data_IF_403993241177
#
_entry.id   IF_403993241177
#
_cell.length_a   1.000
_cell.length_b   1.000
_cell.length_c   1.000
_cell.angle_alpha   90.00
_cell.angle_beta   90.00
_cell.angle_gamma   90.00
#
_symmetry.space_group_name_H-M   'P 1'
#
loop_
_entity.id
_entity.type
_entity.pdbx_description
1 polymer ?
#
# COMPACT_ATOMS: atom_id res chain seq x y z
N UNK A 1 -26.79 -37.06 0.88
CA UNK A 1 -27.19 -35.78 0.10
C UNK A 1 -27.97 -34.70 0.53
N UNK A 2 -28.67 -34.57 1.52
CA UNK A 2 -29.46 -33.66 1.81
C UNK A 2 -28.63 -33.17 3.08
N UNK A 3 -27.72 -33.65 3.85
CA UNK A 3 -27.19 -33.58 4.97
C UNK A 3 -25.81 -32.81 4.53
N UNK A 4 -25.17 -33.62 3.01
CA UNK A 4 -24.18 -32.33 2.64
C UNK A 4 -24.37 -31.27 1.92
N UNK A 5 -25.63 -31.53 1.32
CA UNK A 5 -26.00 -29.72 1.18
C UNK A 5 -26.06 -28.88 2.00
N UNK A 6 -26.37 -29.40 3.26
CA UNK A 6 -26.64 -28.20 4.38
C UNK A 6 -25.45 -27.89 5.27
N UNK A 7 -24.44 -28.91 4.97
CA UNK A 7 -22.99 -28.64 5.40
C UNK A 7 -22.90 -28.11 4.43
N UNK A 8 -22.56 -27.89 3.71
CA UNK A 8 -22.08 -26.73 2.24
C UNK A 8 -22.72 -25.55 2.49
N UNK A 9 -23.96 -25.43 2.23
CA UNK A 9 -24.88 -23.88 2.67
C UNK A 9 -24.30 -23.53 4.12
N UNK A 10 -23.65 -23.75 5.14
CA UNK A 10 -23.11 -23.62 6.59
C UNK A 10 -21.85 -23.21 6.40
N UNK A 11 -20.77 -23.82 5.19
CA UNK A 11 -19.73 -23.61 5.39
C UNK A 11 -19.35 -22.23 4.29
N UNK A 12 -20.45 -21.99 3.22
CA UNK A 12 -20.51 -21.10 2.42
C UNK A 12 -20.85 -20.29 3.08
N UNK A 13 -21.91 -20.18 4.02
CA UNK A 13 -22.20 -18.88 4.80
C UNK A 13 -20.87 -18.51 6.00
N UNK A 14 -20.10 -19.27 6.11
CA UNK A 14 -19.11 -19.18 7.26
C UNK A 14 -18.20 -18.21 6.27
N UNK A 15 -17.89 -19.13 4.61
CA UNK A 15 -16.90 -18.18 4.14
C UNK A 15 -17.24 -16.50 3.70
N UNK A 16 -19.09 -16.21 3.88
CA UNK A 16 -19.20 -14.97 3.46
C UNK A 16 -19.20 -14.52 4.42
N UNK A 17 -19.20 -14.75 5.91
CA UNK A 17 -18.81 -14.25 7.25
C UNK A 17 -17.84 -13.40 7.44
N UNK A 18 -16.43 -14.21 7.04
CA UNK A 18 -15.70 -14.15 7.04
C UNK A 18 -14.83 -13.08 5.85
N UNK A 19 -15.46 -13.13 5.01
CA UNK A 19 -15.01 -12.13 3.66
C UNK A 19 -15.83 -10.85 4.24
N UNK A 20 -17.08 -10.50 4.74
CA UNK A 20 -17.69 -9.17 4.94
C UNK A 20 -16.62 -8.82 5.66
N UNK A 21 -16.63 -9.62 7.15
CA UNK A 21 -15.52 -9.17 8.28
C UNK A 21 -14.25 -8.32 7.95
N UNK A 22 -13.66 -9.07 6.89
CA UNK A 22 -12.04 -8.58 5.98
C UNK A 22 -12.43 -6.98 5.41
N UNK A 23 -13.43 -6.74 4.52
CA UNK A 23 -14.02 -5.80 4.26
C UNK A 23 -14.68 -4.79 5.31
N UNK A 24 -14.99 -4.69 6.40
CA UNK A 24 -15.21 -4.26 7.35
C UNK A 24 -13.92 -3.60 7.40
N UNK A 25 -12.94 -4.68 7.96
CA UNK A 25 -11.35 -4.10 8.73
C UNK A 25 -10.95 -3.31 7.89
N UNK A 26 -10.90 -3.26 6.59
CA UNK A 26 -9.98 -2.82 5.38
C UNK A 26 -10.24 -1.48 5.09
N UNK A 27 -12.36 -1.65 4.81
CA UNK A 27 -12.46 -0.42 5.14
C UNK A 27 -12.22 1.02 6.20
N UNK A 28 -12.78 0.52 7.43
CA UNK A 28 -12.00 1.46 8.71
C UNK A 28 -10.74 1.50 8.40
N UNK A 29 -9.38 1.22 7.88
CA UNK A 29 -8.31 1.11 7.92
C UNK A 29 -8.02 1.90 6.82
N UNK A 30 -8.87 2.29 5.68
CA UNK A 30 -8.77 2.85 4.47
C UNK A 30 -9.60 4.48 4.86
N UNK A 31 -10.65 4.20 5.57
CA UNK A 31 -10.92 5.50 6.55
C UNK A 31 -9.78 6.46 7.74
N UNK A 32 -9.10 5.51 7.78
CA UNK A 32 -8.31 6.22 8.99
C UNK A 32 -6.82 6.34 8.94
N UNK A 33 -6.29 5.35 7.64
CA UNK A 33 -4.76 6.06 7.25
C UNK A 33 -4.62 6.11 6.03
N UNK A 34 -3.54 7.07 5.60
CA UNK A 34 -2.74 7.29 4.20
C UNK A 34 -2.54 5.90 4.04
N UNK A 35 -2.80 5.18 2.69
CA UNK A 35 -2.24 3.91 2.10
C UNK A 35 -2.36 4.02 0.93
N UNK A 36 -1.33 3.61 -0.13
CA UNK A 36 -0.98 3.63 -1.05
C UNK A 36 -0.55 1.88 -1.54
N UNK A 37 -1.28 1.51 -2.64
CA UNK A 37 -0.64 0.09 -3.63
C UNK A 37 0.40 0.56 -4.85
N UNK A 38 1.87 -0.34 -5.10
CA UNK A 38 2.34 -0.83 -5.64
C UNK A 38 2.46 -2.36 -6.14
N UNK A 39 2.61 -2.52 -8.32
CA UNK A 39 3.19 -3.01 -8.43
C UNK A 39 4.53 -3.68 -7.77
N UNK A 40 4.94 -4.61 -7.71
CA UNK A 40 6.12 -5.29 -7.11
C UNK A 40 7.51 -4.35 -8.03
N UNK A 41 7.11 -3.64 -9.02
CA UNK A 41 8.38 -2.68 -9.32
C UNK A 41 7.73 -1.34 -9.41
N UNK A 42 6.51 -1.03 -8.32
CA UNK A 42 6.91 0.27 -8.03
C UNK A 42 5.54 1.53 -8.58
N UNK A 43 4.99 1.00 -9.44
CA UNK A 43 4.18 1.27 -10.18
C UNK A 43 3.07 1.05 -9.32
N UNK A 44 2.62 2.86 -9.44
CA UNK A 44 0.98 3.03 -8.52
C UNK A 44 -0.12 2.37 -8.89
N UNK A 45 -0.86 1.26 -8.07
CA UNK A 45 -1.87 0.71 -8.70
C UNK A 45 -3.23 1.75 -8.03
N UNK A 46 -3.05 2.28 -7.04
CA UNK A 46 -4.53 2.68 -6.06
C UNK A 46 -3.43 3.63 -4.89
N UNK A 47 -4.34 4.04 -4.37
CA UNK A 47 -4.19 4.96 -3.36
C UNK A 47 -5.67 5.78 -2.56
N UNK A 48 -5.73 5.76 -1.32
CA UNK A 48 -7.26 6.31 -0.63
C UNK A 48 -6.89 8.29 -0.81
N UNK A 49 -7.67 8.13 -0.60
CA UNK A 49 -8.12 9.87 -0.49
C UNK A 49 -7.21 10.43 0.86
N UNK A 50 -7.01 9.79 1.76
CA UNK A 50 -6.32 10.53 3.01
C UNK A 50 -4.69 10.61 2.51
N UNK A 51 -4.31 9.30 1.12
CA UNK A 51 -2.59 9.67 0.84
C UNK A 51 -2.77 10.41 -0.24
N UNK A 52 -4.23 10.28 -1.44
CA UNK A 52 -3.38 11.17 -2.05
C UNK A 52 -3.70 12.75 -1.69
N UNK A 53 -4.61 13.48 -0.82
CA UNK A 53 -4.75 14.53 -0.34
C UNK A 53 -3.43 15.35 0.16
N UNK A 54 -2.67 14.01 0.92
CA UNK A 54 -1.56 14.28 1.79
C UNK A 54 -0.41 15.36 0.91
N UNK A 55 -0.12 14.42 -0.28
CA UNK A 55 1.17 14.39 -1.31
C UNK A 55 0.54 15.64 -2.75
N UNK A 56 -0.88 16.16 -2.26
CA UNK A 56 -1.45 17.16 -2.82
C UNK A 56 -1.60 16.44 -4.55
N UNK A 57 -2.27 15.51 -4.73
CA UNK A 57 -2.30 15.20 -6.14
C UNK A 57 -3.83 14.55 -6.30
N UNK A 58 -3.87 14.33 -7.39
CA UNK A 58 -5.75 13.62 -7.83
C UNK A 58 -5.20 12.29 -7.99
N UNK A 59 -6.15 11.65 -7.54
CA UNK A 59 -5.71 9.71 -8.47
C UNK A 59 -5.35 9.66 -9.28
N UNK A 60 -5.91 10.31 -10.33
CA UNK A 60 -5.81 10.47 -11.83
C UNK A 60 -4.42 10.97 -12.45
N UNK A 61 -3.99 11.26 -11.55
CA UNK A 61 -2.79 11.79 -11.54
C UNK A 61 -1.01 11.24 -11.45
N UNK A 62 -1.45 10.16 -10.00
CA UNK A 62 -0.65 9.49 -9.77
C UNK A 62 -0.50 8.02 -10.21
N UNK A 63 -1.85 7.41 -10.12
CA UNK A 63 -2.29 6.23 -11.21
C UNK A 63 -1.29 5.85 -12.32
N UNK A 64 -0.65 4.53 -11.75
CA UNK A 64 0.04 4.13 -13.21
C UNK A 64 1.41 4.68 -13.06
N UNK A 65 1.34 5.48 -12.51
CA UNK A 65 3.51 6.49 -12.44
C UNK A 65 4.07 5.46 -11.10
N UNK A 66 4.83 5.72 -11.60
CA UNK A 66 6.20 5.33 -10.88
C UNK A 66 6.44 6.07 -9.44
N UNK A 67 6.37 5.26 -8.29
CA UNK A 67 6.82 5.38 -6.73
C UNK A 67 8.07 6.76 -7.19
N UNK A 68 8.51 6.54 -7.34
CA UNK A 68 9.91 7.89 -7.74
C UNK A 68 9.87 9.32 -8.31
N UNK A 69 8.89 9.14 -8.48
CA UNK A 69 7.56 10.83 -8.71
C UNK A 69 7.46 11.13 -7.08
N UNK A 70 7.31 10.71 -5.89
CA UNK A 70 7.35 11.65 -5.23
C UNK A 70 8.73 11.66 -3.97
N UNK A 71 10.24 11.25 -5.14
CA UNK A 71 11.29 11.30 -4.16
C UNK A 71 12.15 12.10 -4.86
N UNK A 72 13.37 12.55 -4.14
CA UNK A 72 14.13 13.53 -4.63
C UNK A 72 14.95 12.96 -6.04
N UNK A 73 15.01 13.25 -7.61
CA UNK A 73 15.92 13.08 -8.28
C UNK A 73 17.57 12.67 -7.55
N UNK A 74 17.91 12.65 -6.98
CA UNK A 74 19.30 12.22 -6.48
C UNK A 74 19.30 10.78 -5.90
N UNK A 75 18.08 10.80 -5.32
CA UNK A 75 17.78 9.76 -4.45
C UNK A 75 17.15 8.48 -5.15
N UNK A 76 15.89 8.84 -6.32
CA UNK A 76 15.40 8.06 -6.98
C UNK A 76 16.66 7.27 -8.22
N UNK A 77 17.74 8.01 -8.80
CA UNK A 77 19.01 7.33 -9.14
C UNK A 77 19.94 6.44 -8.00
N UNK A 78 19.89 6.72 -7.10
CA UNK A 78 20.58 5.84 -5.91
C UNK A 78 20.42 4.31 -6.44
N UNK A 79 21.53 3.52 -5.68
CA UNK A 79 21.73 2.48 -5.49
C UNK A 79 20.79 1.53 -3.73
N UNK A 80 21.15 3.09 -3.30
CA UNK A 80 20.14 2.59 -2.08
C UNK A 80 18.68 2.09 -2.18
N UNK A 81 17.84 3.22 -3.15
CA UNK A 81 16.29 3.20 -3.99
C UNK A 81 16.43 1.80 -4.75
N UNK A 82 17.72 1.39 -5.54
CA UNK A 82 17.34 0.11 -6.10
C UNK A 82 17.21 -1.15 -5.21
N UNK A 83 17.98 -0.97 -4.38
CA UNK A 83 18.07 -2.05 -3.17
C UNK A 83 16.61 -1.57 -2.46
N UNK A 84 16.16 -0.79 -1.90
CA UNK A 84 15.04 -0.85 -1.75
C UNK A 84 13.65 -1.54 -2.26
N UNK A 85 13.48 -1.21 -3.29
CA UNK A 85 12.66 -2.17 -4.03
C UNK A 85 13.19 -3.29 -4.21
N UNK A 86 14.16 -3.80 -4.66
CA UNK A 86 14.71 -5.14 -4.74
C UNK A 86 14.57 -6.06 -3.27
N UNK A 87 14.57 -5.39 -1.89
CA UNK A 87 14.30 -5.93 -0.88
C UNK A 87 12.26 -6.02 -0.63
N UNK A 88 11.72 -5.32 -1.09
CA UNK A 88 10.79 -4.97 -1.51
C UNK A 88 10.11 -6.22 -2.10
N UNK A 89 10.53 -6.66 -3.28
CA UNK A 89 9.94 -8.02 -3.97
C UNK A 89 10.98 -8.91 -3.46
N UNK A 90 11.50 -8.91 -2.55
CA UNK A 90 12.33 -10.07 -1.93
C UNK A 90 11.35 -10.55 -0.96
N UNK A 91 9.88 -10.19 -0.32
CA UNK A 91 9.64 -10.00 1.02
C UNK A 91 10.30 -9.44 2.10
N UNK A 92 10.46 -8.46 1.80
CA UNK A 92 11.46 -7.87 3.00
C UNK A 92 10.60 -6.45 3.46
N UNK A 93 9.95 -6.37 4.38
CA UNK A 93 9.09 -5.14 4.68
C UNK A 93 10.24 -4.17 5.54
N UNK A 94 10.00 -2.84 4.72
CA UNK A 94 10.46 -1.73 5.19
C UNK A 94 10.09 -0.45 5.65
N UNK A 95 10.26 0.03 6.83
CA UNK A 95 9.38 0.39 8.15
C UNK A 95 10.84 1.69 8.23
N UNK A 96 10.42 2.81 8.17
CA UNK A 96 10.88 4.21 8.70
C UNK A 96 10.44 5.69 8.34
N UNK A 97 10.75 6.74 8.55
CA UNK A 97 10.58 7.88 8.01
C UNK A 97 11.03 8.30 7.06
N UNK A 98 10.36 8.84 6.50
CA UNK A 98 10.80 9.28 4.87
C UNK A 98 10.39 10.25 4.66
N UNK A 99 11.50 10.85 3.74
CA UNK A 99 11.63 12.70 3.34
C UNK A 99 10.87 12.21 1.73
N UNK A 100 9.56 12.73 1.43
CA UNK A 100 8.98 12.86 0.13
C UNK A 100 8.44 13.76 -0.57
N UNK A 101 8.36 14.00 -1.44
CA UNK A 101 7.54 15.44 -2.42
C UNK A 101 6.42 15.71 -2.50
N UNK A 102 6.21 16.42 -2.09
CA UNK A 102 4.50 16.76 -2.70
C UNK A 102 4.15 17.32 -4.12
N UNK A 103 3.37 17.52 -4.70
CA UNK A 103 2.83 18.32 -6.04
C UNK A 103 3.50 19.55 -5.90
N UNK A 104 3.60 20.41 -5.05
CA UNK A 104 3.70 22.22 -5.08
C UNK A 104 5.40 21.87 -5.01
N UNK A 105 5.95 20.70 -4.76
CA UNK A 105 7.65 20.46 -4.26
C UNK A 105 8.35 21.16 -3.04
N UNK A 106 6.94 20.96 -2.28
CA UNK A 106 7.50 21.16 -0.89
C UNK A 106 7.99 19.48 0.20
N UNK A 107 8.68 19.43 0.71
CA UNK A 107 9.01 18.13 1.26
C UNK A 107 7.72 17.68 2.58
N UNK A 108 7.12 16.26 2.61
CA UNK A 108 6.55 15.82 3.63
C UNK A 108 7.07 15.00 3.91
N UNK A 109 7.26 14.65 5.40
CA UNK A 109 7.74 13.77 6.07
C UNK A 109 6.84 12.36 6.53
N UNK A 110 6.86 11.36 5.81
CA UNK A 110 6.21 10.73 6.47
C UNK A 110 6.30 8.90 7.21
N UNK A 111 5.77 8.71 7.98
CA UNK A 111 6.49 7.57 9.15
C UNK A 111 5.90 6.80 8.03
N UNK A 112 6.27 5.40 7.67
CA UNK A 112 5.38 4.90 6.76
C UNK A 112 6.50 3.41 7.10
N UNK A 113 5.65 2.26 6.77
CA UNK A 113 5.52 0.87 6.59
C UNK A 113 5.22 0.52 4.90
N UNK A 114 6.25 0.01 4.11
CA UNK A 114 5.84 -0.78 3.58
C UNK A 114 5.86 -1.99 3.40
N UNK A 115 4.95 -2.95 2.78
CA UNK A 115 4.51 -4.37 3.38
C UNK A 115 4.53 -4.99 1.78
N UNK A 116 5.15 -6.13 1.62
CA UNK A 116 4.98 -7.14 0.38
C UNK A 116 4.17 -8.15 1.05
N UNK A 117 2.92 -7.67 -0.23
CA UNK A 117 1.68 -8.68 -0.07
C UNK A 117 2.14 -10.04 -0.71
N UNK A 118 1.85 -10.94 -0.43
CA UNK A 118 1.84 -12.33 -0.47
C UNK A 118 0.77 -12.73 -1.13
N UNK A 119 0.86 -14.25 -2.16
CA UNK A 119 -0.12 -15.09 -2.65
C UNK A 119 0.08 -15.79 -1.87
N UNK A 120 -1.34 -16.85 -2.48
CA UNK A 120 -1.19 -18.40 -2.43
C UNK A 120 -0.26 -19.45 -2.79
N UNK A 121 1.16 -18.36 -4.05
CA UNK A 121 2.32 -19.03 -4.35
C UNK A 121 3.03 -18.82 -3.35
N UNK A 122 2.77 -17.88 -2.47
CA UNK A 122 4.18 -16.88 -1.71
C UNK A 122 5.00 -16.23 -2.46
N UNK A 123 4.46 -15.48 -3.48
CA UNK A 123 5.06 -14.68 -4.54
C UNK A 123 4.91 -13.45 -4.22
N UNK A 124 5.47 -12.06 -3.78
CA UNK A 124 5.34 -11.16 -3.66
C UNK A 124 4.11 -10.65 -5.10
N UNK A 125 2.83 -9.95 -4.43
CA UNK A 125 2.03 -9.95 -5.77
C UNK A 125 1.70 -8.05 -5.78
N UNK A 126 1.66 -7.69 -4.71
CA UNK A 126 1.86 -6.63 -4.56
C UNK A 126 2.81 -5.92 -3.25
N UNK A 127 2.68 -4.11 -3.53
CA UNK A 127 3.16 -3.39 -2.28
C UNK A 127 2.22 -2.70 -1.44
N UNK A 128 1.84 -2.72 -0.35
CA UNK A 128 0.93 -1.86 0.08
C UNK A 128 1.78 -1.01 1.46
N UNK A 129 1.57 0.32 1.30
CA UNK A 129 2.39 1.26 2.16
C UNK A 129 1.08 1.97 2.74
N UNK A 130 1.35 1.70 4.40
CA UNK A 130 0.87 2.80 4.89
C UNK A 130 1.19 3.82 5.81
N UNK A 131 1.05 5.21 5.46
CA UNK A 131 1.78 6.15 6.47
C UNK A 131 0.83 7.30 7.34
N UNK A 132 1.88 7.54 7.78
CA UNK A 132 1.10 9.03 8.27
C UNK A 132 2.69 10.51 8.18
N UNK A 133 1.73 11.28 8.65
CA UNK A 133 2.81 12.72 8.00
C UNK A 133 2.88 12.85 9.35
N UNK A 134 4.12 13.62 9.09
CA UNK A 134 4.69 13.70 10.70
C UNK A 134 5.60 14.96 10.82
N UNK A 135 5.57 15.97 9.42
CA UNK A 135 6.13 16.52 9.29
C UNK A 135 6.30 17.76 10.41
N UNK A 136 4.94 17.81 10.75
CA UNK A 136 5.32 18.73 12.16
C UNK A 136 6.08 18.47 13.08
N UNK A 137 6.62 17.08 13.23
CA UNK A 137 7.57 16.57 14.56
C UNK A 137 9.03 16.51 13.62
N UNK A 138 9.26 17.92 12.23
CA UNK A 138 10.71 17.61 12.24
C UNK A 138 10.65 18.78 12.01
#
# INVERSE_FOLDING_TARGET
MIISLTRHKAELGKIKALADTAQYLIRSIRNSVATIQFTPNGEIIDANELFWNAVGYSLNQIQGQHHRMFCSSSYAKSQDYTKFWQQLRDGIPQTGTFERNKANGESIWLEATYIPVVDANNQVSSILKIACDVTDRM
#
